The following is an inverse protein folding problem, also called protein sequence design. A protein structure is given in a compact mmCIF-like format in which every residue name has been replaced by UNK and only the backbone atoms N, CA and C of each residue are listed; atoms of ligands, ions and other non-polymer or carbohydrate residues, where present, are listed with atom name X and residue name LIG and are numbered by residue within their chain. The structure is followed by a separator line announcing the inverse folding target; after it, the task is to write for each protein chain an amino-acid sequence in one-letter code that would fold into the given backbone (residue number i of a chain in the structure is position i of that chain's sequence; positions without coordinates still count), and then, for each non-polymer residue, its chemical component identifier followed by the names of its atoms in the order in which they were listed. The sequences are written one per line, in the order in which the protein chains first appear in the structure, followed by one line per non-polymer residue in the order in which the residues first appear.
data_IF_358880395129
#
_entry.id   IF_358880395129
#
_cell.length_a   1.000
_cell.length_b   1.000
_cell.length_c   1.000
_cell.angle_alpha   90.00
_cell.angle_beta   90.00
_cell.angle_gamma   90.00
#
_symmetry.space_group_name_H-M   'P 1'
#
loop_
_entity.id
_entity.type
_entity.pdbx_description
1 polymer ?
#
# COMPACT_ATOMS: atom_id res chain seq x y z
N UNK A 1 0.12 6.55 29.42
CA UNK A 1 -0.45 5.85 28.33
C UNK A 1 1.37 5.67 27.45
N UNK A 2 1.59 4.10 27.62
CA UNK A 2 2.61 3.39 26.72
C UNK A 2 2.38 3.53 25.69
N UNK A 3 2.98 4.44 24.68
CA UNK A 3 3.09 3.81 23.07
C UNK A 3 3.82 2.78 22.96
N UNK A 4 4.12 2.40 23.46
CA UNK A 4 5.29 0.59 23.25
C UNK A 4 4.20 -0.63 23.70
N UNK A 5 2.97 -0.52 24.40
CA UNK A 5 1.91 -1.38 24.52
C UNK A 5 1.00 -1.80 23.18
N UNK A 6 1.27 -0.85 21.70
CA UNK A 6 0.29 -0.80 20.90
C UNK A 6 0.97 -1.39 19.77
N UNK A 7 2.55 -1.82 20.09
CA UNK A 7 3.26 -2.25 19.06
C UNK A 7 3.11 -3.93 19.14
N UNK A 8 2.94 -4.19 20.36
CA UNK A 8 2.77 -5.84 20.44
C UNK A 8 1.36 -6.27 19.69
N UNK A 9 0.59 -5.51 19.60
CA UNK A 9 -0.90 -5.82 18.75
C UNK A 9 -0.63 -5.72 17.47
N UNK A 10 0.03 -4.73 16.87
CA UNK A 10 0.64 -4.69 15.44
C UNK A 10 1.19 -5.78 14.71
N UNK A 11 1.78 -6.67 15.95
CA UNK A 11 2.75 -7.71 15.48
C UNK A 11 2.10 -8.96 14.98
N UNK A 12 0.43 -9.20 15.49
CA UNK A 12 -0.10 -10.12 15.41
C UNK A 12 -1.10 -10.71 14.16
N UNK A 13 -1.31 -9.09 13.52
CA UNK A 13 -2.00 -9.02 12.08
C UNK A 13 -0.78 -8.87 10.98
N UNK A 14 -1.22 -9.29 9.74
CA UNK A 14 -0.74 -9.23 8.30
C UNK A 14 -0.31 -7.48 8.53
N UNK A 15 -0.03 -7.13 7.55
CA UNK A 15 0.20 -5.59 7.32
C UNK A 15 -1.16 -5.42 6.31
N UNK A 16 -1.55 -6.16 5.79
CA UNK A 16 -2.93 -6.00 4.49
C UNK A 16 -3.93 -5.72 5.57
N UNK A 17 -4.33 -7.16 6.64
CA UNK A 17 -5.59 -7.04 7.73
C UNK A 17 -5.02 -5.85 8.52
N UNK A 18 -4.27 -4.96 9.16
CA UNK A 18 -4.24 -3.94 9.86
C UNK A 18 -4.50 -2.64 9.27
N UNK A 19 -4.35 -2.55 7.82
CA UNK A 19 -4.55 -1.66 6.73
C UNK A 19 -6.28 -1.35 7.07
N UNK A 20 -6.55 -2.87 6.52
CA UNK A 20 -8.30 -2.73 6.85
C UNK A 20 -8.98 -2.84 7.98
N UNK A 21 -8.29 -3.17 9.17
CA UNK A 21 -8.72 -2.81 10.68
C UNK A 21 -8.82 -1.22 10.52
N UNK A 22 -7.77 -0.17 10.46
CA UNK A 22 -7.33 1.11 10.42
C UNK A 22 -8.45 1.76 9.46
N UNK A 23 -8.40 1.38 8.02
CA UNK A 23 -9.28 2.02 7.42
C UNK A 23 -10.67 2.17 7.45
N UNK A 24 -11.49 0.64 8.39
CA UNK A 24 -12.56 0.55 8.17
C UNK A 24 -13.49 1.77 9.48
N UNK A 25 -12.34 2.71 10.63
CA UNK A 25 -12.19 3.51 12.02
C UNK A 25 -12.05 4.15 11.65
N UNK A 26 -10.84 4.94 10.95
CA UNK A 26 -10.67 5.92 10.76
C UNK A 26 -10.77 6.89 9.47
N UNK A 27 -10.56 8.29 9.75
CA UNK A 27 -11.72 9.55 8.72
C UNK A 27 -11.37 9.31 7.46
N UNK A 28 -12.72 8.76 7.04
CA UNK A 28 -12.54 8.06 5.11
C UNK A 28 -12.43 9.23 4.58
N UNK A 29 -12.45 10.30 4.17
CA UNK A 29 -11.48 11.61 3.55
C UNK A 29 -9.62 11.37 3.47
N UNK A 30 -9.60 10.97 4.51
CA UNK A 30 -7.77 10.62 4.69
C UNK A 30 -7.75 9.19 4.36
N UNK A 31 -8.04 8.17 4.53
CA UNK A 31 -8.63 6.58 3.76
C UNK A 31 -8.51 6.84 2.13
N UNK A 32 -9.46 7.78 1.66
CA UNK A 32 -9.79 7.71 -0.04
C UNK A 32 -8.22 8.69 -0.48
N UNK A 33 -7.95 9.68 0.64
CA UNK A 33 -6.60 10.42 -0.39
C UNK A 33 -5.49 9.57 0.00
N UNK A 34 -5.38 8.82 0.45
CA UNK A 34 -4.03 7.91 0.86
C UNK A 34 -4.10 6.97 -0.40
N UNK A 35 -5.07 6.09 -0.47
CA UNK A 35 -5.12 5.79 -1.64
C UNK A 35 -5.50 6.17 -2.63
N UNK A 36 -5.88 7.05 -3.09
CA UNK A 36 -5.94 8.30 -4.31
C UNK A 36 -4.62 8.53 -4.79
N UNK A 37 -3.01 8.48 -3.55
CA UNK A 37 -1.89 8.62 -3.89
C UNK A 37 -0.90 7.62 -4.16
N UNK A 38 -1.58 5.88 -3.91
CA UNK A 38 -1.33 4.69 -4.53
C UNK A 38 -1.12 4.80 -5.58
N UNK A 39 -2.82 4.77 -6.52
CA UNK A 39 -3.16 4.78 -7.59
C UNK A 39 -2.84 5.81 -8.45
N UNK A 40 -2.63 7.10 -8.42
CA UNK A 40 -2.10 7.82 -9.13
C UNK A 40 -0.22 7.67 -9.23
N UNK A 41 0.51 7.27 -8.19
CA UNK A 41 1.73 6.59 -8.60
C UNK A 41 1.69 6.01 -9.40
N UNK A 42 0.74 4.38 -9.14
CA UNK A 42 0.77 3.76 -10.57
C UNK A 42 0.88 4.17 -11.72
N UNK A 43 -0.62 4.85 -12.12
CA UNK A 43 -0.79 5.15 -13.41
C UNK A 43 0.42 6.35 -13.94
N UNK A 44 1.46 6.99 -12.89
CA UNK A 44 2.14 7.73 -13.84
C UNK A 44 3.31 6.36 -13.40
N UNK A 45 3.29 4.98 -13.05
CA UNK A 45 4.87 4.32 -13.40
C UNK A 45 3.93 3.45 -15.03
N UNK A 46 2.77 3.43 -15.42
CA UNK A 46 2.21 2.64 -16.28
C UNK A 46 2.17 3.74 -17.65
N UNK A 47 2.17 5.17 -17.61
CA UNK A 47 2.24 5.91 -18.55
C UNK A 47 3.80 6.48 -18.39
N UNK A 48 4.93 6.12 -17.48
CA UNK A 48 6.33 6.48 -17.87
C UNK A 48 6.67 5.48 -18.61
N UNK A 49 6.00 4.01 -18.65
CA UNK A 49 6.16 2.92 -19.74
C UNK A 49 5.62 3.13 -21.20
N UNK A 50 4.64 3.43 -21.26
CA UNK A 50 3.95 3.72 -22.10
C UNK A 50 4.39 4.53 -23.37
N UNK A 51 4.74 5.36 -22.24
CA UNK A 51 5.90 6.26 -23.15
C UNK A 51 7.52 6.22 -23.52
N UNK A 52 7.76 5.32 -22.93
CA UNK A 52 9.08 4.14 -23.81
C UNK A 52 8.65 3.27 -24.60
N UNK A 53 7.18 2.78 -24.97
CA UNK A 53 7.02 1.84 -25.87
C UNK A 53 6.80 0.01 -25.08
N UNK A 54 6.94 0.38 -24.09
CA UNK A 54 7.10 -0.87 -22.98
C UNK A 54 5.90 -1.21 -22.23
N UNK A 55 4.56 -1.08 -23.19
CA UNK A 55 3.31 -1.40 -22.76
C UNK A 55 2.68 -2.77 -22.81
N UNK A 56 3.48 -3.54 -23.83
CA UNK A 56 3.35 -5.20 -24.18
C UNK A 56 4.34 -5.89 -23.00
N UNK A 57 5.62 -5.05 -22.83
CA UNK A 57 6.36 -5.81 -21.89
C UNK A 57 5.86 -6.01 -20.37
N UNK A 58 5.13 -4.61 -20.49
CA UNK A 58 4.60 -4.48 -18.93
C UNK A 58 4.32 -5.59 -18.36
N UNK A 59 2.67 -5.83 -19.39
CA UNK A 59 1.57 -7.24 -19.15
C UNK A 59 2.44 -8.78 -19.09
N UNK A 60 3.25 -8.58 -19.87
CA UNK A 60 4.28 -9.81 -19.69
C UNK A 60 4.83 -9.98 -18.44
N UNK A 61 5.65 -9.05 -18.18
CA UNK A 61 6.06 -8.99 -16.56
C UNK A 61 5.17 -9.53 -15.43
N UNK A 62 3.73 -8.26 -15.36
CA UNK A 62 2.73 -8.43 -14.32
C UNK A 62 2.71 -9.97 -14.38
N UNK A 63 2.29 -10.79 -15.57
CA UNK A 63 1.69 -12.31 -15.51
C UNK A 63 3.08 -13.03 -15.11
N UNK A 64 4.18 -12.50 -15.30
CA UNK A 64 5.13 -13.40 -14.68
C UNK A 64 5.95 -13.11 -13.59
N UNK A 65 5.44 -12.09 -12.41
CA UNK A 65 5.84 -11.62 -11.21
C UNK A 65 4.71 -12.25 -10.15
N UNK A 66 3.56 -11.83 -10.86
CA UNK A 66 2.25 -12.09 -9.98
C UNK A 66 2.04 -13.32 -9.00
N UNK A 67 3.06 -14.28 -8.92
CA UNK A 67 3.31 -15.07 -7.81
C UNK A 67 4.44 -14.86 -7.14
N UNK A 68 5.66 -13.87 -7.27
CA UNK A 68 6.84 -13.51 -6.82
C UNK A 68 6.75 -12.98 -5.49
N UNK A 69 7.63 -13.70 -4.61
CA UNK A 69 7.68 -13.14 -2.93
C UNK A 69 7.95 -11.70 -2.87
N UNK A 70 8.89 -11.04 -3.52
CA UNK A 70 9.46 -9.91 -2.87
C UNK A 70 8.24 -9.29 -3.68
N UNK A 71 7.36 -9.69 -4.65
CA UNK A 71 5.89 -8.52 -4.92
C UNK A 71 5.43 -8.83 -3.57
N UNK A 72 5.07 -10.00 -3.07
CA UNK A 72 4.24 -10.04 -1.95
C UNK A 72 4.98 -9.15 -0.73
N UNK A 73 6.30 -9.16 -0.64
CA UNK A 73 6.84 -8.21 0.07
C UNK A 73 6.90 -6.62 -0.21
N UNK A 74 6.75 -6.41 -0.98
CA UNK A 74 6.73 -4.95 -1.51
C UNK A 74 5.06 -4.24 -1.58
N UNK A 75 4.34 -5.19 -1.91
CA UNK A 75 3.21 -4.60 -1.51
C UNK A 75 2.56 -4.61 0.41
N UNK A 76 3.16 -5.94 1.18
CA UNK A 76 3.58 -5.71 2.57
C UNK A 76 3.68 -4.38 3.16
N UNK A 77 5.10 -3.77 1.96
CA UNK A 77 5.77 -2.48 2.63
C UNK A 77 4.31 -1.23 2.45
N UNK A 78 4.07 -1.67 1.11
CA UNK A 78 2.96 -0.16 0.94
C UNK A 78 1.54 -0.26 1.81
N UNK A 79 1.61 -1.51 2.73
CA UNK A 79 0.22 -1.28 3.54
C UNK A 79 0.62 -1.07 4.61
N UNK A 80 2.07 -1.12 5.35
CA UNK A 80 2.56 -0.53 6.23
C UNK A 80 2.81 1.14 5.99
N UNK A 81 3.00 1.79 4.51
CA UNK A 81 2.93 2.95 4.50
C UNK A 81 1.72 3.54 4.86
N UNK A 82 0.78 2.77 4.23
CA UNK A 82 -0.23 3.83 4.02
C UNK A 82 -1.03 3.50 5.67
N UNK A 83 -1.09 2.69 6.84
CA UNK A 83 -0.83 3.03 7.76
C UNK A 83 -0.47 3.70 8.53
N UNK A 84 0.73 3.68 8.23
CA UNK A 84 1.74 5.28 9.13
C UNK A 84 1.10 6.31 8.60
N UNK A 85 0.60 6.44 7.10
CA UNK A 85 0.09 8.01 6.71
C UNK A 85 -1.00 8.50 6.97
N UNK A 86 -2.16 7.38 7.37
CA UNK A 86 -3.51 7.52 7.97
C UNK A 86 -3.56 8.27 9.20
N UNK A 87 -2.82 7.44 10.44
CA UNK A 87 -2.39 7.42 11.66
C UNK A 87 -2.27 9.16 11.66
N UNK A 88 -0.73 9.09 11.33
CA UNK A 88 0.03 10.46 11.21
C UNK A 88 -0.92 11.64 10.66
N UNK A 89 -1.78 11.50 10.23
CA UNK A 89 -3.01 12.15 9.58
C UNK A 89 -4.39 12.64 10.50
N UNK A 90 -4.31 11.62 11.49
CA UNK A 90 -5.37 12.06 12.61
C UNK A 90 -4.97 12.13 13.76
N UNK A 91 -4.08 12.57 14.03
CA UNK A 91 -3.24 13.01 14.75
C UNK A 91 -3.48 14.77 15.04
#
# INVERSE_FOLDING_TARGET
MNIFDDEDDFMVSSPKENYFSIAKTANQNIVEMEIEKVFRRLAVAEKMLEERGLDEELEAQIKALVIDKDVDSRVASIFIELVGNIVTQCE
#
